data_IF_391665739257
#
_entry.id   IF_391665739257
#
_cell.length_a   1.000
_cell.length_b   1.000
_cell.length_c   1.000
_cell.angle_alpha   90.00
_cell.angle_beta   90.00
_cell.angle_gamma   90.00
#
_symmetry.space_group_name_H-M   'P 1'
#
loop_
_entity.id
_entity.type
_entity.pdbx_description
1 polymer ?
#
# COMPACT_ATOMS: atom_id res chain seq x y z
N UNK A 1 26.78 -25.35 21.93
CA UNK A 1 27.78 -26.33 20.97
C UNK A 1 27.35 -25.42 19.61
N UNK A 2 28.22 -24.78 19.06
CA UNK A 2 27.78 -24.26 17.78
C UNK A 2 27.45 -25.40 16.60
N UNK A 3 27.09 -25.46 15.90
CA UNK A 3 26.27 -26.29 14.74
C UNK A 3 27.30 -26.24 13.84
N UNK A 4 28.59 -26.43 13.52
CA UNK A 4 29.55 -26.35 12.30
C UNK A 4 28.74 -27.00 11.33
N UNK A 5 28.73 -26.54 9.71
CA UNK A 5 28.48 -26.52 8.70
C UNK A 5 29.51 -27.52 7.89
N UNK A 6 29.12 -28.45 7.51
CA UNK A 6 29.72 -29.33 6.70
C UNK A 6 30.33 -28.92 5.27
N UNK A 7 29.15 -27.83 4.85
CA UNK A 7 29.45 -27.02 3.26
C UNK A 7 30.94 -26.69 3.06
N UNK A 8 31.49 -26.98 1.86
CA UNK A 8 32.44 -26.53 1.11
C UNK A 8 32.23 -25.21 1.38
N UNK A 9 33.12 -24.19 1.87
CA UNK A 9 33.08 -22.41 2.02
C UNK A 9 33.56 -22.37 0.30
N UNK A 10 34.00 -22.86 0.07
CA UNK A 10 34.10 -22.08 -2.15
C UNK A 10 32.66 -22.15 -2.59
N UNK A 11 32.35 -22.92 -2.68
CA UNK A 11 30.78 -23.19 -3.06
C UNK A 11 29.71 -22.28 -2.84
N UNK A 12 30.23 -22.58 -1.19
CA UNK A 12 28.94 -21.53 -0.59
C UNK A 12 29.19 -19.87 -0.65
N UNK A 13 30.21 -19.68 -0.97
CA UNK A 13 31.07 -18.13 -1.80
C UNK A 13 30.80 -18.27 -2.83
N UNK A 14 30.90 -19.39 -3.81
CA UNK A 14 30.28 -18.76 -4.88
C UNK A 14 28.57 -18.61 -4.70
N UNK A 15 27.60 -19.05 -4.53
CA UNK A 15 26.73 -19.17 -4.29
C UNK A 15 25.43 -17.89 -4.08
N UNK A 16 26.53 -17.10 -2.72
CA UNK A 16 26.45 -15.97 -2.31
C UNK A 16 26.68 -14.81 -3.47
N UNK A 17 27.85 -14.84 -4.01
CA UNK A 17 28.07 -14.05 -4.91
C UNK A 17 27.03 -13.95 -6.04
N UNK A 18 26.87 -15.02 -6.76
CA UNK A 18 25.78 -14.92 -7.72
C UNK A 18 24.20 -15.01 -7.08
N UNK A 19 23.70 -15.00 -6.13
CA UNK A 19 22.68 -14.27 -4.94
C UNK A 19 22.77 -12.71 -5.03
N UNK A 20 23.83 -12.54 -5.04
CA UNK A 20 24.03 -11.27 -4.47
C UNK A 20 24.07 -10.22 -5.86
N UNK A 21 24.50 -10.97 -7.17
CA UNK A 21 24.28 -10.80 -8.21
C UNK A 21 23.06 -10.44 -8.97
N UNK A 22 22.09 -11.30 -8.54
CA UNK A 22 20.62 -11.88 -8.62
C UNK A 22 19.97 -10.44 -8.11
N UNK A 23 20.02 -10.36 -6.59
CA UNK A 23 19.47 -9.10 -5.63
C UNK A 23 20.22 -7.79 -6.27
N UNK A 24 20.93 -7.61 -6.99
CA UNK A 24 21.30 -6.27 -7.75
C UNK A 24 20.56 -6.36 -8.94
N UNK A 25 20.14 -7.31 -9.83
CA UNK A 25 19.43 -7.01 -10.69
C UNK A 25 17.95 -7.03 -10.61
N UNK A 26 16.95 -7.69 -9.86
CA UNK A 26 15.77 -7.70 -9.03
C UNK A 26 15.57 -6.01 -8.89
N UNK A 27 16.91 -5.50 -7.62
CA UNK A 27 16.64 -3.99 -7.55
C UNK A 27 16.62 -2.58 -8.78
N UNK A 28 17.53 -3.08 -9.77
CA UNK A 28 17.61 -2.90 -10.91
C UNK A 28 16.10 -2.67 -11.71
N UNK A 29 15.26 -3.70 -12.14
CA UNK A 29 14.46 -4.08 -11.97
C UNK A 29 13.17 -3.26 -11.77
N UNK A 30 13.13 -3.12 -10.62
CA UNK A 30 11.89 -2.60 -9.50
C UNK A 30 11.74 -0.74 -9.61
N UNK A 31 13.12 -0.38 -9.71
CA UNK A 31 13.60 0.83 -10.37
C UNK A 31 12.90 1.01 -11.52
N UNK A 32 13.12 -0.06 -12.38
CA UNK A 32 12.27 0.33 -14.05
C UNK A 32 10.86 0.35 -13.67
N UNK A 33 10.50 -0.71 -13.00
CA UNK A 33 9.01 -1.28 -12.94
C UNK A 33 8.46 0.44 -12.29
N UNK A 34 9.18 0.71 -11.24
CA UNK A 34 8.50 2.09 -10.52
C UNK A 34 8.46 3.72 -11.42
N UNK A 35 9.79 3.57 -12.36
CA UNK A 35 9.21 4.45 -13.55
C UNK A 35 8.56 4.32 -14.51
N UNK A 36 7.92 3.10 -15.05
CA UNK A 36 7.49 2.73 -15.90
C UNK A 36 5.49 3.31 -15.34
N UNK A 37 5.64 2.71 -14.26
CA UNK A 37 4.58 2.95 -13.19
C UNK A 37 3.92 4.46 -12.89
N UNK A 38 4.55 5.27 -12.66
CA UNK A 38 4.53 6.69 -12.92
C UNK A 38 4.07 7.82 -14.06
N UNK A 39 4.71 6.60 -15.44
CA UNK A 39 4.88 6.83 -16.76
C UNK A 39 3.17 7.19 -17.16
N UNK A 40 2.83 5.26 -16.42
CA UNK A 40 1.67 5.64 -16.96
C UNK A 40 0.70 5.71 -16.33
N UNK A 41 0.98 6.04 -15.11
CA UNK A 41 0.08 6.98 -13.90
C UNK A 41 -0.21 8.21 -14.67
N UNK A 42 0.54 9.18 -15.09
CA UNK A 42 0.78 10.34 -15.35
C UNK A 42 0.00 10.61 -16.95
N UNK A 43 0.55 9.66 -17.77
CA UNK A 43 -0.73 9.19 -19.30
C UNK A 43 -1.37 9.28 -18.87
N UNK A 44 -2.40 8.22 -18.78
CA UNK A 44 -3.24 7.79 -18.63
C UNK A 44 -4.37 8.84 -17.50
N UNK A 45 -3.69 9.34 -16.31
CA UNK A 45 -4.83 9.68 -15.30
C UNK A 45 -3.57 11.23 -14.90
N UNK A 46 -3.64 12.34 -15.69
CA UNK A 46 -2.98 13.72 -15.71
C UNK A 46 -3.61 14.45 -14.63
N UNK A 47 -4.79 14.27 -13.85
CA UNK A 47 -5.36 15.20 -13.07
C UNK A 47 -5.33 14.24 -11.61
N UNK A 48 -4.52 13.63 -11.28
CA UNK A 48 -4.53 12.74 -10.59
C UNK A 48 -5.03 10.97 -10.32
N UNK A 49 -4.79 9.78 -9.68
CA UNK A 49 -5.32 9.14 -9.77
C UNK A 49 -6.60 9.49 -8.62
N UNK A 50 -7.83 8.51 -8.63
CA UNK A 50 -8.90 8.66 -8.21
C UNK A 50 -8.66 7.31 -7.11
N UNK A 51 -9.32 7.26 -5.54
CA UNK A 51 -9.09 5.91 -4.68
C UNK A 51 -9.70 4.86 -5.30
N UNK A 52 -9.37 3.40 -5.37
CA UNK A 52 -9.90 2.35 -6.15
C UNK A 52 -9.33 2.33 -7.29
N UNK A 53 -10.16 1.73 -8.56
CA UNK A 53 -9.85 0.72 -10.13
C UNK A 53 -9.85 2.37 -10.83
N UNK A 54 -9.01 2.80 -11.10
CA UNK A 54 -8.90 3.56 -12.48
C UNK A 54 -8.69 3.09 -14.09
N UNK A 55 -9.55 3.20 -14.85
CA UNK A 55 -9.56 2.24 -16.46
C UNK A 55 -8.91 3.12 -17.14
N UNK A 56 -7.89 2.51 -18.05
CA UNK A 56 -7.26 3.03 -19.37
C UNK A 56 -7.35 1.69 -20.18
N UNK A 57 -8.08 2.38 -21.41
CA UNK A 57 -7.93 1.53 -22.38
C UNK A 57 -6.63 1.46 -23.28
N UNK A 58 -6.74 0.32 -23.77
CA UNK A 58 -5.35 -0.21 -24.68
C UNK A 58 -5.76 -0.07 -26.26
N UNK A 59 -4.77 0.60 -27.05
CA UNK A 59 -4.96 0.04 -28.47
C UNK A 59 -5.46 -1.41 -28.80
N UNK A 60 -5.05 -2.31 -27.94
CA UNK A 60 -4.93 -3.36 -28.63
C UNK A 60 -6.80 -4.04 -28.10
N UNK A 61 -7.44 -2.85 -27.34
CA UNK A 61 -8.90 -3.80 -26.87
C UNK A 61 -8.77 -4.30 -25.51
N UNK A 62 -7.15 -4.24 -24.71
CA UNK A 62 -7.35 -4.60 -23.44
C UNK A 62 -7.72 -3.78 -22.58
N UNK A 63 -7.92 -3.88 -21.06
CA UNK A 63 -8.19 -2.63 -20.51
C UNK A 63 -7.10 -2.17 -19.14
N UNK A 64 -6.03 -1.43 -19.05
CA UNK A 64 -5.03 -1.40 -17.56
C UNK A 64 -6.13 -0.71 -17.12
N UNK A 65 -6.36 -1.30 -15.75
CA UNK A 65 -6.61 -1.27 -14.58
C UNK A 65 -5.27 -0.51 -13.64
N UNK A 66 -5.56 0.37 -13.28
CA UNK A 66 -4.19 1.54 -12.20
C UNK A 66 -5.52 1.39 -10.79
N UNK A 67 -5.30 0.52 -9.95
CA UNK A 67 -5.60 0.91 -8.44
C UNK A 67 -5.03 2.08 -7.99
N UNK A 68 -5.50 3.17 -7.75
CA UNK A 68 -4.83 4.04 -6.18
C UNK A 68 -5.09 3.64 -4.88
N UNK A 69 -4.22 3.62 -4.45
CA UNK A 69 -3.91 3.09 -2.86
C UNK A 69 -3.61 4.21 -2.47
N UNK A 70 -4.66 4.20 -0.70
CA UNK A 70 -4.52 5.51 -0.06
C UNK A 70 -4.83 4.28 1.18
N UNK A 71 -2.99 4.83 1.91
CA UNK A 71 -2.66 4.35 2.84
C UNK A 71 -3.12 5.20 4.09
N UNK A 72 -3.78 4.27 5.38
CA UNK A 72 -4.17 4.68 6.58
C UNK A 72 -3.12 4.75 7.95
N UNK A 73 -1.83 5.07 7.63
CA UNK A 73 -1.20 4.38 9.08
C UNK A 73 -2.05 5.14 10.60
N UNK A 74 -2.02 4.48 11.43
CA UNK A 74 -2.97 4.68 12.54
C UNK A 74 -1.62 5.11 13.64
N UNK A 75 -1.41 5.76 14.37
CA UNK A 75 -0.53 6.25 15.38
C UNK A 75 -1.41 5.53 16.79
N UNK A 76 -0.83 4.90 17.29
CA UNK A 76 -1.48 3.84 18.54
C UNK A 76 -1.17 5.41 19.59
N UNK A 77 -0.31 5.85 19.79
CA UNK A 77 -0.48 6.83 20.89
C UNK A 77 -1.09 7.98 21.42
N UNK A 78 -1.90 7.79 20.28
CA UNK A 78 -3.17 8.93 20.11
C UNK A 78 -4.25 8.55 19.69
N UNK A 79 -4.45 7.09 19.32
CA UNK A 79 -5.56 6.11 19.23
C UNK A 79 -6.97 6.20 20.47
N UNK A 80 -6.15 6.18 21.23
CA UNK A 80 -7.20 5.93 22.26
C UNK A 80 -8.02 7.64 22.66
N UNK A 81 -6.88 8.59 22.67
CA UNK A 81 -7.54 9.95 23.12
C UNK A 81 -8.72 9.91 21.47
N UNK A 82 -7.87 9.48 20.59
CA UNK A 82 -9.20 10.28 19.23
C UNK A 82 -10.35 9.47 19.62
N UNK A 83 -10.61 7.85 19.79
CA UNK A 83 -11.54 7.31 19.84
C UNK A 83 -12.85 7.56 21.35
N UNK A 84 -11.90 8.22 22.43
CA UNK A 84 -12.56 8.80 23.56
C UNK A 84 -12.92 10.09 23.13
N UNK A 85 -12.74 11.08 22.43
CA UNK A 85 -13.00 12.11 21.77
C UNK A 85 -14.61 12.09 21.05
N UNK A 86 -14.36 10.63 20.02
CA UNK A 86 -15.35 10.55 19.25
C UNK A 86 -16.62 9.68 19.82
N UNK A 87 -16.34 9.17 20.98
CA UNK A 87 -17.25 8.32 21.70
C UNK A 87 -18.05 9.36 22.53
N UNK A 88 -16.86 10.87 23.17
CA UNK A 88 -17.90 11.66 24.34
C UNK A 88 -18.63 12.69 22.93
N UNK A 89 -18.57 12.60 21.47
CA UNK A 89 -19.40 12.86 20.87
C UNK A 89 -20.48 12.53 20.16
N UNK A 90 -20.67 11.29 19.89
CA UNK A 90 -21.33 11.02 19.19
C UNK A 90 -21.74 9.53 19.78
N UNK A 91 -21.96 9.41 21.40
CA UNK A 91 -22.13 8.34 22.61
C UNK A 91 -21.88 7.04 21.95
N UNK A 92 -21.19 7.26 20.94
CA UNK A 92 -20.76 5.38 20.48
C UNK A 92 -19.56 5.57 19.57
N UNK A 93 -18.37 4.30 19.92
CA UNK A 93 -17.17 4.51 18.96
C UNK A 93 -17.64 3.17 17.79
N UNK A 94 -16.91 4.10 17.14
CA UNK A 94 -17.78 3.54 15.61
C UNK A 94 -17.03 1.95 15.58
N UNK A 95 -17.72 0.80 15.74
CA UNK A 95 -17.55 -1.05 15.77
C UNK A 95 -17.17 -0.89 14.54
N UNK A 96 -16.00 -1.58 14.45
CA UNK A 96 -15.30 -2.09 13.31
C UNK A 96 -14.47 -1.47 12.40
N UNK A 97 -14.35 -0.08 13.06
CA UNK A 97 -13.60 0.31 12.02
C UNK A 97 -12.03 0.05 12.28
N UNK A 98 -11.23 -0.60 13.66
CA UNK A 98 -10.06 -0.98 13.29
C UNK A 98 -10.40 -2.50 13.39
N UNK A 99 -9.57 -3.21 12.56
CA UNK A 99 -9.86 -4.43 11.97
C UNK A 99 -8.93 -5.41 12.69
N UNK A 100 -7.62 -5.21 12.97
CA UNK A 100 -6.64 -5.97 13.38
C UNK A 100 -5.39 -5.08 13.83
N UNK A 101 -4.66 -5.24 14.71
CA UNK A 101 -3.32 -4.09 14.80
C UNK A 101 -3.26 -2.60 14.16
N UNK A 102 -4.04 -2.04 14.79
CA UNK A 102 -4.82 -0.97 14.01
C UNK A 102 -4.88 -0.52 12.98
N UNK A 103 -5.47 -1.69 11.60
CA UNK A 103 -5.62 -1.07 10.38
C UNK A 103 -6.97 -0.55 10.32
N UNK A 104 -7.03 0.63 9.82
CA UNK A 104 -8.23 1.36 9.49
C UNK A 104 -9.06 -0.05 8.42
N UNK A 105 -10.35 0.05 8.66
CA UNK A 105 -11.48 -0.85 7.71
C UNK A 105 -11.50 0.65 6.60
N UNK A 106 -11.15 0.26 5.66
CA UNK A 106 -11.76 1.53 4.46
C UNK A 106 -13.04 1.34 4.57
N UNK A 107 -13.99 0.92 4.44
CA UNK A 107 -15.36 0.94 4.07
C UNK A 107 -15.72 2.09 5.47
N UNK A 108 -15.51 1.49 6.49
CA UNK A 108 -16.38 2.45 7.49
C UNK A 108 -15.63 3.53 7.98
N UNK A 109 -14.28 3.66 7.19
CA UNK A 109 -13.65 4.62 7.47
C UNK A 109 -14.46 6.20 6.43
N UNK A 110 -14.37 5.57 5.09
CA UNK A 110 -15.14 6.04 4.08
C UNK A 110 -16.29 6.69 4.57
N UNK A 111 -17.31 5.69 5.14
CA UNK A 111 -18.28 5.86 5.84
C UNK A 111 -18.86 6.82 7.16
N UNK A 112 -17.78 7.45 7.69
CA UNK A 112 -17.92 8.20 8.47
C UNK A 112 -17.82 9.69 8.07
N UNK A 113 -18.94 10.27 8.98
CA UNK A 113 -18.91 11.92 9.01
C UNK A 113 -17.83 13.05 8.43
N UNK A 114 -17.57 13.97 8.04
CA UNK A 114 -16.60 14.76 7.43
C UNK A 114 -15.98 15.01 9.30
N UNK A 115 -16.72 15.49 9.82
CA UNK A 115 -16.32 15.87 11.55
C UNK A 115 -15.67 14.93 12.30
N UNK A 116 -16.14 13.09 12.22
CA UNK A 116 -15.56 12.38 12.45
C UNK A 116 -14.20 11.71 12.30
N UNK A 117 -13.99 12.39 10.22
CA UNK A 117 -12.88 12.22 9.97
C UNK A 117 -11.77 13.32 10.52
N UNK A 118 -12.33 14.42 10.78
CA UNK A 118 -11.56 15.60 12.01
C UNK A 118 -11.08 15.47 12.74
N UNK A 119 -11.91 14.39 14.07
CA UNK A 119 -11.76 13.73 15.58
C UNK A 119 -10.36 13.01 15.02
N UNK A 120 -10.51 11.81 14.38
CA UNK A 120 -9.67 11.28 14.01
C UNK A 120 -8.05 11.15 13.25
N UNK A 121 -7.97 12.36 12.39
CA UNK A 121 -7.06 13.28 12.04
C UNK A 121 -5.64 13.48 12.95
N UNK A 122 -6.14 13.16 14.11
CA UNK A 122 -4.99 13.07 15.27
C UNK A 122 -4.32 11.83 15.38
N UNK A 123 -4.82 11.03 14.99
CA UNK A 123 -4.47 9.36 15.09
C UNK A 123 -4.53 8.74 13.51
N UNK A 124 -4.95 9.13 12.67
CA UNK A 124 -4.92 8.59 11.41
C UNK A 124 -4.84 9.55 10.32
N UNK A 125 -3.71 9.27 9.52
CA UNK A 125 -2.85 9.92 8.29
C UNK A 125 -3.24 9.09 7.14
N UNK A 126 -3.93 10.13 6.25
CA UNK A 126 -4.20 9.21 4.95
C UNK A 126 -2.69 9.88 4.21
N UNK A 127 -2.31 8.86 3.67
CA UNK A 127 -0.98 8.82 2.35
C UNK A 127 -1.21 8.26 1.12
N UNK A 128 -1.03 9.02 0.06
CA UNK A 128 -0.62 8.46 -1.13
C UNK A 128 0.14 6.55 -1.20
N UNK A 129 -0.62 5.82 -1.43
CA UNK A 129 0.37 4.73 -1.64
C UNK A 129 0.78 4.10 -3.15
N UNK A 130 1.57 3.03 -3.31
CA UNK A 130 2.03 2.82 -4.46
C UNK A 130 0.79 2.40 -5.40
N UNK A 131 0.65 2.48 -6.33
CA UNK A 131 -0.78 2.64 -7.41
C UNK A 131 -0.15 0.59 -7.47
N UNK A 132 -1.53 0.13 -7.98
CA UNK A 132 -1.30 -1.16 -8.24
C UNK A 132 -1.94 -1.47 -9.93
N UNK A 133 -0.69 -2.16 -10.65
CA UNK A 133 -1.21 -2.15 -11.90
C UNK A 133 -1.96 -3.39 -12.53
N UNK A 134 -2.95 -3.23 -13.24
CA UNK A 134 -3.36 -5.12 -13.75
C UNK A 134 -3.91 -4.71 -15.31
N UNK A 135 -3.37 -5.48 -15.92
CA UNK A 135 -3.95 -5.59 -17.81
C UNK A 135 -4.84 -6.67 -17.32
N UNK A 136 -6.05 -6.17 -18.16
CA UNK A 136 -7.15 -7.27 -17.91
C UNK A 136 -7.39 -7.59 -19.34
N UNK A 137 -7.44 -8.97 -20.06
CA UNK A 137 -8.05 -9.12 -21.49
C UNK A 137 -9.32 -8.36 -22.06
N UNK A 138 -9.57 -7.77 -23.37
CA UNK A 138 -10.56 -7.82 -23.85
C UNK A 138 -11.53 -9.02 -23.31
N UNK A 139 -12.99 -8.28 -23.33
CA UNK A 139 -14.17 -9.35 -23.02
C UNK A 139 -14.52 -9.53 -24.32
#
# INVERSE_FOLDING_TARGET
MEATSAADPNEVSAWVTAWEAVKAQIAAFEEVKDELRNKLVKTCFPNGLREGVNKCALIDGRVLNITGVINRPVDEDHLDAAIANLTAKNGYAPAGLFKTKHVVDKKAFRDLSYEDKQILAVAVTEKDGSPQLEVKAAK
#
